data_IF_811351067579
#
_entry.id   IF_811351067579
#
_cell.length_a   1.000
_cell.length_b   1.000
_cell.length_c   1.000
_cell.angle_alpha   90.00
_cell.angle_beta   90.00
_cell.angle_gamma   90.00
#
_symmetry.space_group_name_H-M   'P 1'
#
loop_
_entity.id
_entity.type
_entity.pdbx_description
1 polymer ?
#
# COMPACT_ATOMS: atom_id res chain seq x y z
N UNK A 1 -5.68 2.74 -25.14
CA UNK A 1 -5.25 2.12 -24.10
C UNK A 1 -4.61 2.72 -22.95
N UNK A 2 -4.37 2.24 -21.84
CA UNK A 2 -3.23 2.21 -20.87
C UNK A 2 -1.95 2.35 -20.96
N UNK A 3 -1.62 2.84 -22.17
CA UNK A 3 -0.21 2.53 -22.60
C UNK A 3 0.27 3.58 -22.09
N UNK A 4 0.06 4.79 -22.13
CA UNK A 4 0.84 6.15 -22.16
C UNK A 4 0.66 6.54 -21.08
N UNK A 5 0.43 6.80 -19.21
CA UNK A 5 0.26 7.52 -18.36
C UNK A 5 1.99 7.59 -17.72
N UNK A 6 2.69 8.15 -18.69
CA UNK A 6 4.33 8.29 -17.55
C UNK A 6 3.90 9.05 -16.08
N UNK A 7 3.28 9.70 -16.25
CA UNK A 7 2.82 10.36 -14.65
C UNK A 7 2.16 9.70 -13.76
N UNK A 8 1.60 8.90 -14.09
CA UNK A 8 0.86 8.15 -13.01
C UNK A 8 1.29 7.39 -12.04
N UNK A 9 2.55 6.36 -12.24
CA UNK A 9 3.34 5.90 -11.50
C UNK A 9 3.62 6.97 -11.04
N UNK A 10 4.33 8.08 -11.49
CA UNK A 10 5.13 9.34 -10.42
C UNK A 10 4.36 9.68 -9.88
N UNK A 11 3.22 9.92 -9.69
CA UNK A 11 2.65 10.93 -9.18
C UNK A 11 1.69 9.64 -7.74
N UNK A 12 1.40 8.56 -8.22
CA UNK A 12 0.96 7.94 -7.11
C UNK A 12 2.26 7.20 -6.14
N UNK A 13 3.38 7.10 -6.31
CA UNK A 13 4.98 7.15 -5.96
C UNK A 13 5.24 8.27 -5.21
N UNK A 14 4.73 9.48 -5.68
CA UNK A 14 5.07 10.61 -4.54
C UNK A 14 4.47 10.93 -4.03
N UNK A 15 2.77 10.61 -4.04
CA UNK A 15 1.57 10.48 -3.15
C UNK A 15 2.07 9.53 -1.53
N UNK A 16 2.99 8.03 -2.04
CA UNK A 16 3.09 7.01 -1.37
C UNK A 16 4.23 7.50 -0.06
N UNK A 17 5.14 8.73 -1.06
CA UNK A 17 6.21 9.04 -0.07
C UNK A 17 5.53 10.20 0.72
N UNK A 18 5.12 11.08 0.26
CA UNK A 18 4.34 12.01 1.39
C UNK A 18 3.41 11.11 2.51
N UNK A 19 2.82 10.16 2.22
CA UNK A 19 1.96 9.55 3.24
C UNK A 19 3.40 8.99 4.31
N UNK A 20 3.84 8.35 3.53
CA UNK A 20 4.71 7.63 4.57
C UNK A 20 5.84 8.59 5.60
N UNK A 21 6.37 9.66 5.14
CA UNK A 21 6.77 11.21 6.14
C UNK A 21 5.44 11.38 6.80
N UNK A 22 4.47 11.80 6.73
CA UNK A 22 3.69 11.45 7.66
C UNK A 22 3.72 10.48 9.32
N UNK A 23 3.82 9.63 8.32
CA UNK A 23 3.42 8.20 9.33
C UNK A 23 5.19 8.31 10.30
N UNK A 24 6.19 8.66 9.86
CA UNK A 24 7.47 8.82 10.41
C UNK A 24 6.90 10.01 11.35
N UNK A 25 6.20 10.84 11.38
CA UNK A 25 6.01 11.85 12.13
C UNK A 25 4.68 11.98 13.05
N UNK A 26 3.89 10.79 13.07
CA UNK A 26 2.59 10.69 14.04
C UNK A 26 2.51 9.37 14.14
N UNK A 27 2.23 9.17 16.16
CA UNK A 27 2.31 7.63 16.50
C UNK A 27 1.09 7.01 15.72
N UNK A 28 0.94 5.54 15.80
CA UNK A 28 -0.05 5.17 15.21
C UNK A 28 -1.44 5.00 15.56
N UNK A 29 -0.94 4.96 17.31
CA UNK A 29 -2.11 5.73 18.75
C UNK A 29 -2.85 6.45 18.24
N UNK A 30 -2.29 8.01 17.49
CA UNK A 30 -2.86 9.09 17.19
C UNK A 30 -3.30 8.86 15.88
N UNK A 31 -3.01 8.45 15.00
CA UNK A 31 -3.49 8.41 13.17
C UNK A 31 -2.88 7.26 12.98
N UNK A 32 -3.47 5.95 12.89
CA UNK A 32 -2.76 5.16 11.92
C UNK A 32 -2.63 5.03 10.19
N UNK A 33 -1.70 5.44 9.78
CA UNK A 33 -1.89 5.72 8.15
C UNK A 33 -1.59 4.32 7.44
N UNK A 34 -2.30 3.65 6.81
CA UNK A 34 -2.24 2.35 5.72
C UNK A 34 -2.16 2.83 4.67
N UNK A 35 -1.39 2.71 3.32
CA UNK A 35 -1.19 2.88 2.12
C UNK A 35 -1.69 1.42 1.29
N UNK A 36 -2.73 1.92 0.81
CA UNK A 36 -3.48 0.30 0.15
C UNK A 36 -3.77 0.34 -1.22
N UNK A 37 -2.91 -0.48 -2.20
CA UNK A 37 -3.25 -0.57 -3.51
C UNK A 37 -4.59 -1.36 -3.49
N UNK A 38 -5.63 -1.01 -4.12
CA UNK A 38 -7.00 -1.51 -4.29
C UNK A 38 -7.33 -2.67 -5.01
N UNK A 39 -6.18 -3.00 -5.87
CA UNK A 39 -6.32 -3.82 -6.78
C UNK A 39 -6.83 -3.54 -8.42
N UNK A 40 -7.17 -4.00 -9.68
CA UNK A 40 -7.79 -3.67 -10.60
C UNK A 40 -9.34 -3.68 -10.65
N UNK A 41 -9.69 -2.64 -10.51
CA UNK A 41 -11.48 -2.49 -10.45
C UNK A 41 -12.05 -1.86 -11.90
N UNK A 42 -12.73 -2.40 -11.92
CA UNK A 42 -13.69 -1.68 -13.25
C UNK A 42 -14.20 -0.29 -13.34
N UNK A 43 -13.39 0.65 -12.68
CA UNK A 43 -13.94 2.27 -12.32
C UNK A 43 -14.69 2.69 -13.91
N UNK A 44 -15.62 3.53 -13.20
CA UNK A 44 -16.32 4.80 -14.43
C UNK A 44 -15.17 5.63 -15.26
N UNK A 45 -14.04 6.25 -14.84
CA UNK A 45 -12.92 6.24 -15.58
C UNK A 45 -12.01 5.48 -15.87
N UNK A 46 -12.18 4.25 -15.71
CA UNK A 46 -11.54 3.30 -16.61
C UNK A 46 -12.22 2.50 -18.36
N UNK A 47 -13.71 2.99 -18.03
CA UNK A 47 -14.64 2.95 -19.17
C UNK A 47 -14.46 3.82 -19.80
N UNK A 48 -14.66 5.08 -19.32
CA UNK A 48 -14.35 5.99 -20.33
C UNK A 48 -12.98 6.39 -20.68
N UNK A 49 -12.15 5.62 -20.68
CA UNK A 49 -10.39 5.60 -21.15
C UNK A 49 -10.31 4.31 -21.82
N UNK A 50 -11.38 4.00 -22.13
CA UNK A 50 -11.60 2.77 -23.35
C UNK A 50 -11.63 0.92 -22.75
N UNK A 51 -11.64 1.20 -21.28
CA UNK A 51 -11.41 -0.18 -20.68
C UNK A 51 -12.88 -0.87 -20.65
N UNK A 52 -12.65 -2.07 -21.03
CA UNK A 52 -14.10 -2.81 -21.01
C UNK A 52 -13.66 -4.12 -20.03
N UNK A 53 -14.75 -4.74 -19.34
CA UNK A 53 -14.80 -5.99 -18.61
C UNK A 53 -14.03 -7.05 -19.34
N UNK A 54 -13.47 -7.31 -20.37
CA UNK A 54 -12.16 -7.79 -20.87
C UNK A 54 -10.74 -7.50 -20.79
N UNK A 55 -10.55 -6.00 -20.60
CA UNK A 55 -9.50 -5.56 -20.81
C UNK A 55 -8.40 -5.97 -19.37
N UNK A 56 -8.78 -6.71 -18.47
CA UNK A 56 -8.11 -7.30 -17.67
C UNK A 56 -8.80 -8.28 -16.52
N UNK A 57 -8.37 -8.58 -15.81
CA UNK A 57 -8.96 -9.62 -14.25
C UNK A 57 -9.38 -8.81 -13.55
N UNK A 58 -10.19 -8.87 -13.81
CA UNK A 58 -10.58 -7.37 -12.45
C UNK A 58 -11.14 -8.12 -11.42
N UNK A 59 -10.79 -7.21 -10.18
CA UNK A 59 -11.09 -7.78 -8.71
C UNK A 59 -12.51 -7.47 -8.72
N UNK A 60 -13.20 -7.78 -7.81
CA UNK A 60 -14.57 -7.47 -7.32
C UNK A 60 -14.32 -6.20 -6.08
N UNK A 61 -15.07 -5.45 -6.40
CA UNK A 61 -15.31 -4.52 -5.51
C UNK A 61 -15.15 -4.13 -4.01
N UNK A 62 -15.56 -5.56 -3.49
CA UNK A 62 -16.30 -5.95 -2.20
C UNK A 62 -14.28 -6.39 -1.46
N UNK A 63 -13.15 -6.67 -2.70
CA UNK A 63 -12.34 -7.08 -1.53
C UNK A 63 -11.53 -6.07 -1.49
N UNK A 64 -11.12 -4.80 -1.56
CA UNK A 64 -10.65 -3.70 -1.56
C UNK A 64 -11.56 -3.12 -0.60
N UNK A 65 -12.57 -3.24 -0.78
CA UNK A 65 -13.55 -2.65 0.32
C UNK A 65 -13.55 -3.35 2.01
N UNK A 66 -13.54 -4.64 1.97
CA UNK A 66 -13.07 -5.43 3.39
C UNK A 66 -11.83 -5.54 3.39
N UNK A 67 -11.28 -5.11 2.99
CA UNK A 67 -9.28 -5.09 3.11
C UNK A 67 -9.66 -3.56 3.86
N UNK A 68 -9.94 -2.69 3.11
CA UNK A 68 -9.33 -1.41 4.11
C UNK A 68 -10.26 -1.29 5.47
N UNK A 69 -11.44 -1.62 5.40
CA UNK A 69 -12.03 -2.19 6.78
C UNK A 69 -11.18 -2.82 7.98
N UNK A 70 -10.39 -3.75 7.90
CA UNK A 70 -9.29 -4.51 8.03
C UNK A 70 -8.16 -3.53 8.38
N UNK A 71 -7.76 -3.17 7.13
CA UNK A 71 -6.52 -2.00 7.57
C UNK A 71 -6.80 -1.14 8.29
N UNK A 72 -7.80 -0.14 8.36
CA UNK A 72 -8.45 1.05 9.35
C UNK A 72 -8.31 0.75 11.22
N UNK A 73 -8.56 -0.79 11.39
CA UNK A 73 -8.24 -1.50 12.41
C UNK A 73 -7.36 -1.32 13.35
N UNK A 74 -7.14 -1.58 14.70
CA UNK A 74 -5.90 -1.66 15.22
C UNK A 74 -5.35 -3.28 15.10
N UNK A 75 -5.94 -4.01 14.33
CA UNK A 75 -5.70 -5.24 14.00
C UNK A 75 -3.89 -5.43 13.42
N UNK A 76 -4.20 -4.21 12.49
CA UNK A 76 -3.17 -3.49 11.63
C UNK A 76 -2.13 -2.46 11.40
N UNK A 77 -2.15 -2.24 13.07
CA UNK A 77 -1.11 -1.30 13.34
C UNK A 77 0.08 -1.22 12.99
N UNK A 78 0.11 -2.85 13.40
CA UNK A 78 2.09 -2.99 12.52
C UNK A 78 2.22 -2.67 11.07
N UNK A 79 1.30 -2.20 10.26
CA UNK A 79 1.14 -1.99 9.15
C UNK A 79 1.06 -0.57 9.25
N UNK A 80 1.46 0.25 9.64
CA UNK A 80 1.70 1.89 9.83
C UNK A 80 2.88 2.82 9.03
N UNK A 81 2.32 3.02 8.69
CA UNK A 81 3.38 3.84 6.97
C UNK A 81 3.86 2.90 6.14
N UNK A 82 3.11 1.70 5.97
CA UNK A 82 3.77 0.55 4.70
C UNK A 82 2.28 0.77 3.66
N UNK A 83 3.10 0.08 2.56
CA UNK A 83 2.05 -0.38 1.36
C UNK A 83 1.79 -1.63 1.75
N UNK A 84 0.86 -1.62 1.44
CA UNK A 84 -0.36 -3.26 1.27
C UNK A 84 -1.42 -3.14 -0.12
N UNK A 85 -1.29 -4.44 -0.79
CA UNK A 85 -2.03 -4.72 -1.56
C UNK A 85 -3.18 -5.52 -0.92
N UNK A 86 -4.65 -5.19 -1.59
CA UNK A 86 -5.74 -5.84 -1.06
C UNK A 86 -5.57 -7.10 -1.40
N UNK A 87 -5.15 -7.60 -2.42
CA UNK A 87 -5.03 -9.17 -2.98
C UNK A 87 -4.43 -9.76 -2.01
N UNK A 88 -3.34 -9.59 -1.25
CA UNK A 88 -2.75 -10.44 -0.32
C UNK A 88 -3.78 -11.01 0.98
N UNK A 89 -3.17 -12.13 1.62
CA UNK A 89 -3.50 -12.87 2.26
C UNK A 89 -3.51 -12.44 3.71
N UNK A 90 -4.88 -11.85 4.26
CA UNK A 90 -4.49 -11.23 5.44
C UNK A 90 -3.95 -11.80 6.60
N UNK A 91 -4.07 -13.25 6.77
CA UNK A 91 -3.47 -14.04 7.58
C UNK A 91 -2.15 -14.41 7.47
N UNK A 92 -1.91 -14.01 6.78
CA UNK A 92 -0.17 -14.21 6.13
C UNK A 92 0.43 -13.13 6.58
N UNK A 93 -0.44 -11.79 6.48
CA UNK A 93 0.45 -10.74 6.78
C UNK A 93 0.12 -10.52 8.25
N UNK A 94 -0.74 -11.29 9.04
CA UNK A 94 -0.88 -11.49 10.29
C UNK A 94 0.04 -12.68 11.06
N UNK A 95 0.85 -13.30 10.02
CA UNK A 95 1.58 -14.36 10.63
C UNK A 95 2.87 -13.98 11.17
N UNK A 96 3.01 -14.31 12.39
CA UNK A 96 4.74 -14.49 12.91
C UNK A 96 5.91 -14.22 12.04
N UNK A 97 5.63 -15.31 11.27
CA UNK A 97 6.56 -15.42 9.91
C UNK A 97 7.16 -13.79 9.76
N UNK A 98 6.09 -13.23 8.81
CA UNK A 98 6.06 -12.11 8.53
C UNK A 98 6.05 -11.25 9.19
N UNK A 99 5.40 -10.61 10.22
CA UNK A 99 6.11 -9.91 11.35
C UNK A 99 7.26 -9.79 12.26
N UNK A 100 8.75 -10.81 11.64
CA UNK A 100 9.54 -10.97 12.62
C UNK A 100 10.35 -10.52 11.10
N UNK A 101 9.48 -10.72 9.64
CA UNK A 101 10.47 -9.70 8.35
C UNK A 101 10.23 -8.14 8.41
N UNK A 102 9.27 -7.86 9.10
CA UNK A 102 9.05 -6.38 8.87
C UNK A 102 10.39 -5.72 10.22
N UNK A 103 10.24 -6.24 11.45
CA UNK A 103 11.14 -5.86 12.58
C UNK A 103 12.80 -6.12 12.24
N UNK A 104 13.37 -7.01 11.28
CA UNK A 104 14.43 -7.36 10.47
C UNK A 104 14.52 -6.55 9.23
N UNK A 105 13.68 -6.12 8.68
CA UNK A 105 13.40 -4.95 7.83
C UNK A 105 12.72 -3.77 7.96
N UNK A 106 12.88 -3.10 8.47
CA UNK A 106 11.93 -1.72 9.14
C UNK A 106 11.44 -1.12 7.59
N UNK A 107 12.33 -1.09 6.36
CA UNK A 107 11.70 -0.04 5.07
C UNK A 107 10.99 -1.59 4.25
N UNK A 108 11.10 -2.46 4.53
CA UNK A 108 9.84 -3.52 4.33
C UNK A 108 8.67 -3.72 4.06
N UNK A 109 8.19 -3.31 2.33
CA UNK A 109 6.60 -2.34 1.67
C UNK A 109 6.81 -0.73 2.07
N UNK A 110 8.27 -0.09 2.33
CA UNK A 110 8.30 1.47 2.58
C UNK A 110 8.63 1.33 0.35
N UNK A 111 8.15 2.79 0.25
CA UNK A 111 9.15 3.52 -0.95
C UNK A 111 10.14 4.45 -0.58
N UNK A 112 11.30 3.92 -1.17
CA UNK A 112 12.67 4.35 -1.15
C UNK A 112 13.76 3.92 -2.22
N UNK A 113 14.76 4.26 -1.80
CA UNK A 113 16.13 4.15 -2.87
C UNK A 113 16.83 3.07 -1.84
N UNK A 114 16.71 1.64 -2.52
CA UNK A 114 17.32 0.18 -1.69
C UNK A 114 18.63 0.66 -1.80
N UNK A 115 19.66 0.46 -1.03
CA UNK A 115 21.28 0.65 -0.97
C UNK A 115 21.74 2.27 -0.32
N UNK A 116 20.70 3.19 -0.05
CA UNK A 116 21.62 4.47 0.21
C UNK A 116 21.63 4.52 2.03
N UNK A 117 23.17 4.84 2.33
CA UNK A 117 23.26 4.76 3.70
C UNK A 117 22.45 5.01 4.67
N UNK A 118 21.21 5.84 4.57
CA UNK A 118 20.45 6.76 5.42
C UNK A 118 19.60 5.82 5.28
N UNK A 119 18.76 4.74 4.12
CA UNK A 119 17.56 3.80 4.48
C UNK A 119 18.11 2.83 5.69
N UNK A 120 18.90 2.24 5.93
CA UNK A 120 19.40 1.38 7.03
C UNK A 120 19.48 1.67 8.29
N UNK A 121 19.34 2.86 8.38
CA UNK A 121 19.03 3.68 10.04
C UNK A 121 18.32 4.83 9.86
N UNK A 122 17.28 4.52 8.94
CA UNK A 122 16.06 5.59 9.50
C UNK A 122 14.99 4.98 10.65
N UNK A 123 14.51 6.26 10.86
CA UNK A 123 13.60 5.32 12.07
C UNK A 123 12.24 4.65 11.95
N UNK A 124 11.91 3.16 12.47
CA UNK A 124 11.00 2.48 13.01
C UNK A 124 9.74 3.62 12.50
N UNK A 125 9.23 3.32 10.95
CA UNK A 125 7.83 3.88 10.51
C UNK A 125 7.12 2.79 11.66
#
# INVERSE_FOLDING_TARGET
MVQDRPSYGLSKRAGTLVLQQLARAIQPDDMQLSIVHPGVILTEGMKEAGGTESSYQFDSVDLPAHFVVWAASPQAEFLHGRFVWANWDVNQLKSHAFRKQLEENPNLLTAGVEGLSESKNLPIV
#
